data_IF_001491482468
#
_entry.id   IF_001491482468
#
_cell.length_a   1.000
_cell.length_b   1.000
_cell.length_c   1.000
_cell.angle_alpha   90.00
_cell.angle_beta   90.00
_cell.angle_gamma   90.00
#
_symmetry.space_group_name_H-M   'P 1'
#
loop_
_entity.id
_entity.type
_entity.pdbx_description
1 polymer ?
#
# COMPACT_ATOMS: atom_id res chain seq x y z
N UNK A 1 -24.60 -5.20 -0.27
CA UNK A 1 -23.21 -5.56 0.38
C UNK A 1 -22.53 -6.80 0.17
N UNK A 2 -21.36 -6.20 -0.18
CA UNK A 2 -20.52 -7.22 -0.98
C UNK A 2 -20.74 -8.33 -0.02
N UNK A 3 -20.50 -9.46 -0.39
CA UNK A 3 -20.66 -10.71 0.82
C UNK A 3 -19.25 -10.74 1.83
N UNK A 4 -19.31 -10.82 3.09
CA UNK A 4 -17.96 -10.93 4.00
C UNK A 4 -17.02 -11.81 3.57
N UNK A 5 -15.67 -12.12 3.10
CA UNK A 5 -14.99 -12.71 2.78
C UNK A 5 -14.00 -12.91 4.43
N UNK A 6 -14.74 -13.96 5.14
CA UNK A 6 -14.30 -14.60 6.03
C UNK A 6 -13.09 -15.62 6.33
N UNK A 7 -12.87 -15.84 7.08
CA UNK A 7 -12.10 -17.32 7.29
C UNK A 7 -12.38 -18.42 6.93
N UNK A 8 -13.87 -18.70 6.97
CA UNK A 8 -14.68 -20.21 6.49
C UNK A 8 -14.23 -19.93 5.07
N UNK A 9 -15.23 -18.53 4.31
CA UNK A 9 -14.94 -18.55 3.01
C UNK A 9 -13.54 -18.64 2.07
N UNK A 10 -12.69 -18.32 3.18
CA UNK A 10 -11.68 -18.37 2.73
C UNK A 10 -10.48 -19.77 2.56
N UNK A 11 -11.50 -20.65 3.32
CA UNK A 11 -10.81 -22.33 3.08
C UNK A 11 -11.74 -23.20 2.03
N UNK A 12 -12.85 -22.66 2.20
CA UNK A 12 -13.75 -22.75 1.31
C UNK A 12 -13.56 -22.72 -0.06
N UNK A 13 -13.34 -21.63 -0.97
CA UNK A 13 -12.43 -21.32 -1.89
C UNK A 13 -11.09 -21.60 -2.04
N UNK A 14 -10.46 -22.06 -1.33
CA UNK A 14 -8.72 -22.70 -1.33
C UNK A 14 -8.83 -23.96 -0.31
N UNK A 15 -9.26 -24.96 -0.55
CA UNK A 15 -9.28 -26.23 0.26
C UNK A 15 -7.27 -26.25 -0.10
N UNK A 16 -6.83 -26.25 -0.98
CA UNK A 16 -5.45 -26.87 -0.92
C UNK A 16 -4.39 -26.18 -2.30
N UNK A 17 -3.58 -26.13 -2.78
CA UNK A 17 -2.24 -25.51 -3.20
C UNK A 17 -2.85 -25.51 -4.80
N UNK A 18 -3.90 -26.94 -5.29
CA UNK A 18 -4.21 -26.55 -6.82
C UNK A 18 -5.06 -25.92 -6.67
N UNK A 19 -6.24 -25.59 -6.34
CA UNK A 19 -6.93 -24.55 -6.31
C UNK A 19 -6.43 -23.37 -6.24
N UNK A 20 -5.32 -22.71 -4.94
CA UNK A 20 -4.97 -21.86 -5.34
C UNK A 20 -4.38 -21.07 -6.55
N UNK A 21 -3.27 -22.66 -7.09
CA UNK A 21 -2.31 -22.62 -8.01
C UNK A 21 -3.45 -21.89 -9.25
N UNK A 22 -5.01 -23.04 -9.54
CA UNK A 22 -5.82 -22.31 -10.62
C UNK A 22 -6.38 -20.52 -10.20
N UNK A 23 -6.67 -20.56 -8.95
CA UNK A 23 -6.85 -18.77 -9.40
C UNK A 23 -5.77 -18.15 -9.51
N UNK A 24 -4.42 -18.44 -9.39
CA UNK A 24 -3.40 -17.63 -9.72
C UNK A 24 -3.36 -17.27 -11.51
N UNK A 25 -3.74 -18.88 -11.75
CA UNK A 25 -3.80 -18.96 -13.12
C UNK A 25 -5.35 -18.06 -13.43
N UNK A 26 -6.62 -18.09 -13.50
CA UNK A 26 -7.33 -16.93 -13.71
C UNK A 26 -7.78 -15.95 -13.88
N UNK A 27 -6.67 -15.03 -12.33
CA UNK A 27 -6.54 -13.97 -12.24
C UNK A 27 -5.31 -13.66 -13.21
N UNK A 28 -4.43 -14.20 -13.44
CA UNK A 28 -3.74 -13.34 -14.35
C UNK A 28 -3.85 -13.61 -16.06
N UNK A 29 -4.37 -14.99 -16.46
CA UNK A 29 -4.57 -15.31 -17.79
C UNK A 29 -5.86 -15.89 -17.98
N UNK A 30 -6.83 -15.48 -16.93
CA UNK A 30 -8.40 -15.96 -17.62
C UNK A 30 -8.74 -17.70 -18.23
N UNK A 31 -9.92 -17.78 -18.39
CA UNK A 31 -9.97 -19.64 -18.49
C UNK A 31 -9.48 -19.59 -19.82
N UNK A 32 -9.36 -18.41 -20.85
CA UNK A 32 -8.78 -18.51 -22.36
C UNK A 32 -7.85 -17.39 -22.38
N UNK A 33 -6.72 -17.55 -23.17
CA UNK A 33 -5.66 -16.66 -23.61
C UNK A 33 -4.90 -16.78 -24.97
N UNK A 34 -3.78 -15.69 -25.46
CA UNK A 34 -3.30 -16.08 -26.40
C UNK A 34 -1.83 -17.04 -25.92
N UNK A 35 -1.77 -18.08 -26.63
CA UNK A 35 -0.25 -18.56 -25.99
C UNK A 35 0.83 -18.21 -26.89
N UNK A 36 1.74 -17.92 -25.68
CA UNK A 36 2.98 -17.08 -26.54
C UNK A 36 3.91 -17.56 -27.79
N UNK A 37 3.46 -18.87 -27.77
CA UNK A 37 4.40 -19.95 -28.38
C UNK A 37 4.08 -19.87 -29.54
N UNK A 38 2.53 -20.30 -30.09
CA UNK A 38 1.63 -20.79 -31.30
C UNK A 38 0.97 -19.45 -31.72
N UNK A 39 0.69 -18.25 -30.87
CA UNK A 39 -0.29 -17.86 -31.20
C UNK A 39 -1.42 -17.55 -31.03
N UNK A 40 -2.09 -19.01 -31.07
CA UNK A 40 -3.63 -19.53 -30.86
C UNK A 40 -4.05 -19.21 -29.28
N UNK A 41 -5.68 -18.66 -29.66
CA UNK A 41 -6.32 -18.35 -28.26
C UNK A 41 -6.67 -20.03 -28.05
N UNK A 42 -6.08 -20.13 -26.30
CA UNK A 42 -6.39 -21.90 -25.93
C UNK A 42 -6.52 -22.04 -25.18
N UNK A 43 -7.23 -23.09 -24.10
CA UNK A 43 -7.20 -23.40 -23.37
C UNK A 43 -5.78 -23.85 -22.72
N UNK A 44 -5.98 -24.31 -21.69
CA UNK A 44 -4.75 -24.55 -21.03
C UNK A 44 -4.77 -25.59 -19.57
N UNK A 45 -4.32 -26.56 -19.71
CA UNK A 45 -4.54 -27.47 -18.79
C UNK A 45 -3.85 -27.94 -18.21
N UNK A 46 -4.19 -28.11 -16.16
CA UNK A 46 -3.11 -28.23 -15.24
C UNK A 46 -2.66 -29.80 -15.37
N UNK A 47 -1.35 -29.33 -15.20
CA UNK A 47 -0.25 -30.20 -15.05
C UNK A 47 0.10 -31.36 -13.85
N UNK A 48 -0.54 -32.77 -13.12
CA UNK A 48 -0.41 -33.27 -12.08
C UNK A 48 0.67 -32.71 -11.72
N UNK A 49 2.21 -33.22 -12.37
CA UNK A 49 3.11 -33.39 -11.41
C UNK A 49 4.21 -32.21 -11.01
N UNK A 50 3.71 -30.85 -12.07
CA UNK A 50 4.53 -29.47 -11.72
C UNK A 50 3.10 -28.79 -11.84
N UNK A 51 3.75 -27.21 -10.97
CA UNK A 51 3.02 -25.98 -10.89
C UNK A 51 3.55 -25.14 -12.00
N UNK A 52 2.44 -26.33 -13.05
CA UNK A 52 2.35 -25.18 -14.92
C UNK A 52 1.13 -25.96 -15.26
N UNK A 53 0.55 -25.33 -16.85
CA UNK A 53 -0.12 -25.53 -17.37
C UNK A 53 0.38 -25.68 -19.03
N UNK A 54 -0.47 -26.95 -19.45
CA UNK A 54 -0.26 -26.92 -21.06
C UNK A 54 -0.90 -26.31 -21.97
N UNK A 55 -0.50 -25.88 -23.31
CA UNK A 55 -1.57 -25.32 -24.10
C UNK A 55 -2.12 -26.83 -24.71
N UNK A 56 -3.32 -26.54 -25.17
CA UNK A 56 -4.14 -27.56 -25.66
C UNK A 56 -3.91 -27.87 -27.08
N UNK A 57 -3.31 -26.43 -27.67
CA UNK A 57 -2.98 -27.02 -29.19
C UNK A 57 -1.48 -27.06 -29.36
N UNK A 58 -0.83 -26.28 -29.01
CA UNK A 58 1.03 -27.01 -29.05
C UNK A 58 1.33 -27.25 -28.09
N UNK A 59 1.42 -27.65 -27.05
CA UNK A 59 1.78 -28.07 -25.78
C UNK A 59 2.80 -27.42 -24.96
N UNK A 60 2.81 -26.36 -25.31
CA UNK A 60 3.86 -25.22 -24.77
C UNK A 60 3.11 -24.84 -22.60
N UNK A 61 4.31 -24.87 -22.47
CA UNK A 61 3.97 -24.70 -20.35
C UNK A 61 4.12 -23.31 -20.29
N UNK A 62 2.80 -22.84 -19.52
CA UNK A 62 2.91 -21.49 -18.87
C UNK A 62 3.27 -22.00 -17.20
N UNK A 63 3.63 -21.56 -16.28
CA UNK A 63 4.44 -21.08 -14.80
C UNK A 63 3.30 -19.79 -14.42
N UNK A 64 2.38 -20.33 -13.68
CA UNK A 64 1.65 -19.06 -12.85
C UNK A 64 2.15 -18.64 -12.41
N UNK A 65 3.38 -19.05 -11.40
CA UNK A 65 4.05 -18.34 -10.36
C UNK A 65 5.09 -17.44 -11.03
N UNK A 66 5.40 -17.72 -12.50
CA UNK A 66 6.61 -16.99 -12.43
C UNK A 66 6.71 -15.21 -12.37
N UNK A 67 7.19 -14.73 -11.60
CA UNK A 67 7.36 -13.26 -11.85
C UNK A 67 6.86 -12.92 -10.68
N UNK A 68 5.97 -14.09 -9.57
CA UNK A 68 5.41 -13.19 -8.40
C UNK A 68 5.91 -13.81 -7.41
N UNK A 69 5.40 -13.25 -6.38
CA UNK A 69 6.01 -13.69 -4.59
C UNK A 69 6.11 -15.39 -4.60
N UNK A 70 5.34 -15.78 -5.19
CA UNK A 70 5.15 -17.22 -4.93
C UNK A 70 6.21 -17.83 -5.75
N UNK A 71 6.78 -17.48 -6.89
CA UNK A 71 8.07 -18.14 -7.18
C UNK A 71 9.15 -18.93 -7.03
N UNK A 72 9.48 -20.15 -6.89
CA UNK A 72 10.40 -20.91 -6.62
C UNK A 72 10.22 -21.11 -4.88
N UNK A 73 8.83 -20.91 -4.72
CA UNK A 73 8.72 -21.01 -3.12
C UNK A 73 8.76 -22.26 -3.18
N UNK A 74 9.04 -23.04 -1.90
CA UNK A 74 9.18 -23.85 -1.13
C UNK A 74 7.71 -24.09 0.15
N UNK A 75 7.44 -22.73 0.50
CA UNK A 75 6.42 -22.35 1.12
C UNK A 75 4.94 -23.02 0.37
N UNK A 76 3.95 -23.75 0.91
CA UNK A 76 2.75 -24.44 0.42
C UNK A 76 1.59 -22.68 -0.02
N UNK A 77 1.19 -22.86 -1.15
CA UNK A 77 0.78 -21.26 -1.77
C UNK A 77 -0.94 -21.56 -1.09
N UNK A 78 -1.38 -22.54 -0.40
CA UNK A 78 -2.42 -22.18 0.48
C UNK A 78 -2.00 -20.69 1.48
N UNK A 79 -0.85 -21.65 2.41
CA UNK A 79 -0.02 -20.39 3.37
C UNK A 79 0.55 -19.11 2.72
N UNK A 80 0.97 -18.99 1.20
CA UNK A 80 0.92 -17.72 1.10
C UNK A 80 -0.30 -16.65 0.92
N UNK A 81 -1.59 -17.68 0.21
CA UNK A 81 -2.92 -17.01 0.32
C UNK A 81 -3.10 -16.68 1.26
N UNK A 82 -3.33 -17.34 2.57
CA UNK A 82 -3.48 -17.51 4.01
C UNK A 82 -3.21 -15.80 4.33
N UNK A 83 -1.67 -15.91 4.37
CA UNK A 83 -1.01 -14.62 4.82
C UNK A 83 -1.57 -13.36 3.83
N UNK A 84 -1.91 -13.07 2.73
CA UNK A 84 -2.30 -12.14 1.92
C UNK A 84 -3.27 -12.15 2.57
N UNK A 85 -4.56 -12.89 2.65
CA UNK A 85 -5.47 -13.03 3.28
C UNK A 85 -5.87 -12.32 4.61
N UNK A 86 -5.05 -12.69 5.34
CA UNK A 86 -4.67 -11.60 6.84
C UNK A 86 -4.40 -10.33 6.36
N UNK A 87 -3.44 -10.28 5.69
CA UNK A 87 -3.09 -8.33 5.32
C UNK A 87 -4.75 -7.78 5.22
N UNK A 88 -5.08 -8.29 4.07
CA UNK A 88 -6.37 -7.88 3.40
C UNK A 88 -7.28 -7.71 4.54
N UNK A 89 -7.75 -8.36 5.71
CA UNK A 89 -8.51 -8.44 6.38
C UNK A 89 -8.55 -7.92 8.01
N UNK A 90 -7.63 -7.63 8.17
CA UNK A 90 -6.81 -6.88 9.15
C UNK A 90 -6.65 -5.58 8.93
N UNK A 91 -7.21 -4.53 9.40
CA UNK A 91 -6.87 -3.04 9.46
C UNK A 91 -5.57 -2.40 10.11
N UNK A 92 -5.23 -3.21 10.84
CA UNK A 92 -4.23 -2.22 11.62
C UNK A 92 -2.45 -3.37 11.10
N UNK A 93 -2.80 -4.07 10.46
CA UNK A 93 -1.76 -4.68 9.96
C UNK A 93 -1.14 -6.17 10.40
N UNK A 94 -0.32 -6.71 10.26
CA UNK A 94 0.20 -8.34 10.47
C UNK A 94 1.41 -8.75 10.97
N UNK A 95 1.43 -8.65 12.51
CA UNK A 95 3.06 -8.89 12.81
C UNK A 95 3.63 -10.17 12.34
N UNK A 96 5.17 -10.18 11.96
CA UNK A 96 5.90 -11.37 11.68
C UNK A 96 5.91 -12.41 12.96
N UNK A 97 5.69 -12.45 13.91
CA UNK A 97 4.71 -13.33 15.26
C UNK A 97 3.68 -13.44 14.87
N UNK A 98 2.48 -13.05 14.87
CA UNK A 98 1.19 -13.43 14.38
C UNK A 98 1.33 -14.29 12.86
N UNK A 99 1.77 -14.07 11.80
CA UNK A 99 2.11 -15.16 10.55
C UNK A 99 3.19 -15.93 11.17
N UNK A 100 3.86 -16.20 12.01
CA UNK A 100 4.43 -17.24 12.98
C UNK A 100 3.50 -18.29 13.18
N UNK A 101 2.18 -17.64 14.29
CA UNK A 101 1.42 -18.27 14.64
C UNK A 101 0.38 -19.20 13.77
N UNK A 102 -0.16 -18.05 13.19
CA UNK A 102 -0.80 -18.53 12.03
C UNK A 102 -0.74 -19.59 11.02
N UNK A 103 -0.02 -19.75 10.62
CA UNK A 103 0.77 -20.57 9.56
C UNK A 103 1.88 -21.58 9.81
N UNK A 104 1.95 -21.48 11.14
CA UNK A 104 2.89 -22.84 11.42
C UNK A 104 4.37 -22.85 10.91
N UNK A 105 5.24 -21.54 10.54
CA UNK A 105 6.43 -21.54 9.54
C UNK A 105 7.37 -21.07 10.83
N UNK A 106 8.45 -21.31 10.53
CA UNK A 106 9.50 -20.49 11.16
C UNK A 106 9.28 -18.90 11.27
N UNK A 107 10.06 -18.23 12.22
CA UNK A 107 9.78 -17.13 12.32
C UNK A 107 10.28 -16.15 11.17
N UNK A 108 11.89 -17.26 10.47
CA UNK A 108 12.45 -16.37 9.25
C UNK A 108 11.61 -16.07 8.34
N UNK A 109 10.87 -17.73 8.25
CA UNK A 109 9.86 -17.53 6.97
C UNK A 109 8.64 -16.87 6.89
N UNK A 110 8.04 -17.04 7.91
CA UNK A 110 6.98 -15.60 8.20
C UNK A 110 7.35 -14.11 8.24
N UNK A 111 8.72 -13.33 8.70
CA UNK A 111 9.02 -11.94 8.46
C UNK A 111 9.07 -11.93 6.99
N UNK A 112 10.31 -12.91 6.16
CA UNK A 112 10.26 -12.97 4.77
C UNK A 112 9.30 -12.61 3.67
N UNK A 113 7.96 -14.11 4.19
CA UNK A 113 6.60 -13.53 3.65
C UNK A 113 5.80 -12.39 4.05
N UNK A 114 5.66 -11.76 5.01
CA UNK A 114 5.20 -10.53 5.70
C UNK A 114 5.78 -8.95 4.97
N UNK A 115 7.57 -9.59 4.87
CA UNK A 115 8.07 -8.19 4.08
C UNK A 115 7.56 -8.09 1.87
N UNK A 116 7.48 -9.55 1.91
CA UNK A 116 7.56 -9.20 0.21
C UNK A 116 6.05 -8.92 -0.04
N UNK A 117 4.73 -9.36 1.18
CA UNK A 117 3.70 -8.98 0.66
C UNK A 117 3.60 -7.49 0.68
N UNK A 118 3.84 -6.81 2.01
CA UNK A 118 4.03 -5.60 1.81
C UNK A 118 4.87 -4.76 0.85
N UNK A 119 6.27 -5.18 -0.12
CA UNK A 119 6.71 -4.80 -1.17
C UNK A 119 5.24 -5.13 -2.55
N UNK A 120 4.75 -6.08 -2.27
CA UNK A 120 3.36 -6.13 -3.28
C UNK A 120 2.24 -5.38 -3.37
N UNK A 121 1.80 -5.00 -2.02
CA UNK A 121 1.10 -4.12 -1.74
C UNK A 121 1.64 -2.65 -2.22
N UNK A 122 2.63 -2.37 -1.94
CA UNK A 122 3.22 -0.91 -2.08
C UNK A 122 3.76 -0.61 -3.37
N UNK A 123 3.69 -1.94 -4.50
CA UNK A 123 3.86 -1.49 -6.02
C UNK A 123 2.69 -1.68 -6.42
N UNK A 124 1.41 -2.03 -6.14
CA UNK A 124 0.57 -2.32 -6.52
C UNK A 124 -0.40 -0.78 -6.89
N UNK A 125 -0.03 0.15 -6.69
CA UNK A 125 -0.45 1.60 -6.69
C UNK A 125 0.13 1.88 -7.64
N UNK A 126 -0.75 2.40 -8.80
CA UNK A 126 -0.14 3.02 -10.22
C UNK A 126 0.25 4.50 -9.57
N UNK A 127 1.05 5.02 -11.00
CA UNK A 127 1.73 5.98 -10.51
C UNK A 127 1.20 7.22 -10.98
N UNK A 128 -0.12 7.14 -10.53
CA UNK A 128 -1.34 8.69 -10.73
C UNK A 128 -1.13 9.75 -9.68
N UNK A 129 -0.63 10.68 -10.32
CA UNK A 129 -0.81 11.76 -9.81
C UNK A 129 -2.14 12.33 -8.75
N UNK A 130 -1.86 12.71 -7.74
CA UNK A 130 -3.06 13.12 -7.15
C UNK A 130 -3.46 14.82 -8.00
N UNK A 131 -4.73 15.17 -7.30
CA UNK A 131 -5.28 16.22 -8.20
C UNK A 131 -6.26 16.58 -7.31
N UNK A 132 -6.91 17.77 -8.27
CA UNK A 132 -8.28 18.51 -7.05
C UNK A 132 -7.86 19.50 -5.82
N UNK A 133 -7.98 18.93 -4.98
CA UNK A 133 -8.25 19.89 -3.43
C UNK A 133 -6.77 18.58 -2.61
N UNK A 134 -5.58 18.26 -2.53
CA UNK A 134 -4.80 18.28 -1.95
C UNK A 134 -3.84 18.53 -0.18
N UNK A 135 -3.89 17.99 0.40
CA UNK A 135 -3.59 18.26 1.65
C UNK A 135 -1.95 17.66 2.03
N UNK A 136 -1.27 18.59 2.67
CA UNK A 136 0.02 18.00 2.78
C UNK A 136 0.72 18.05 4.45
N UNK A 137 0.93 17.10 4.76
CA UNK A 137 1.43 17.19 6.05
C UNK A 137 2.61 16.28 6.37
N UNK A 138 3.58 16.50 7.15
CA UNK A 138 4.67 15.73 7.73
C UNK A 138 4.39 15.29 8.99
N UNK A 139 4.84 13.89 9.21
CA UNK A 139 5.04 12.58 10.63
C UNK A 139 6.22 12.22 10.85
N UNK A 140 6.60 12.55 12.20
CA UNK A 140 7.58 11.80 12.67
C UNK A 140 7.53 10.37 13.12
N UNK A 141 7.70 9.67 12.34
CA UNK A 141 7.86 8.38 13.43
C UNK A 141 9.03 7.17 13.70
N UNK A 142 9.11 6.27 14.89
CA UNK A 142 9.79 6.06 15.82
C UNK A 142 9.87 5.94 17.33
N UNK A 143 10.68 5.19 17.56
CA UNK A 143 10.56 4.48 19.36
C UNK A 143 10.34 5.79 20.16
N UNK A 144 10.01 5.89 21.58
CA UNK A 144 10.08 7.19 22.02
C UNK A 144 11.35 6.89 22.92
N UNK A 145 12.29 8.71 22.36
CA UNK A 145 13.51 9.01 22.90
C UNK A 145 13.28 10.26 24.28
N UNK A 146 14.20 10.14 24.90
CA UNK A 146 14.04 11.01 25.83
C UNK A 146 14.77 12.40 25.35
N UNK A 147 14.42 13.89 25.18
CA UNK A 147 14.45 15.51 24.92
C UNK A 147 13.37 16.00 23.96
N UNK A 148 13.66 16.30 22.75
CA UNK A 148 13.04 17.22 21.85
C UNK A 148 11.58 16.14 21.07
N UNK A 149 10.82 16.98 21.14
CA UNK A 149 9.56 16.27 20.78
C UNK A 149 8.92 16.93 19.43
N UNK A 150 8.22 16.54 18.71
CA UNK A 150 8.19 16.99 17.53
C UNK A 150 9.10 17.10 16.55
N UNK A 151 9.52 18.38 15.49
CA UNK A 151 10.61 18.40 14.78
C UNK A 151 11.44 18.41 15.58
N UNK A 152 12.57 17.99 14.83
CA UNK A 152 14.34 17.74 15.24
C UNK A 152 14.30 16.60 16.21
N UNK A 153 13.17 15.71 16.66
CA UNK A 153 13.48 14.79 17.50
C UNK A 153 14.33 13.83 16.62
N UNK A 154 15.39 13.43 17.33
CA UNK A 154 16.70 12.54 17.11
C UNK A 154 16.12 11.34 16.89
N UNK A 155 16.31 10.45 15.88
CA UNK A 155 16.24 9.32 15.49
C UNK A 155 14.92 8.84 15.23
N UNK A 156 14.41 9.69 14.56
CA UNK A 156 12.41 9.11 14.42
C UNK A 156 12.86 9.56 12.43
N UNK A 157 12.24 9.00 11.32
CA UNK A 157 11.78 8.71 10.01
C UNK A 157 10.81 9.80 9.78
N UNK A 158 11.18 10.62 9.08
CA UNK A 158 10.31 11.90 8.39
C UNK A 158 9.44 11.42 7.48
N UNK A 159 7.94 11.09 7.64
CA UNK A 159 7.40 10.85 6.56
C UNK A 159 6.69 12.13 6.03
N UNK A 160 6.24 11.87 5.16
CA UNK A 160 5.86 13.17 4.15
C UNK A 160 4.21 12.49 3.34
N UNK A 161 3.06 13.08 3.22
CA UNK A 161 1.36 12.63 2.87
C UNK A 161 1.23 14.06 2.08
N UNK A 162 0.69 13.29 0.91
CA UNK A 162 -0.20 13.90 0.36
C UNK A 162 -1.51 13.29 0.43
N UNK A 163 -2.72 14.07 0.55
CA UNK A 163 -3.94 12.93 0.70
C UNK A 163 -4.78 14.29 -0.22
N UNK A 164 -5.36 13.66 -1.49
CA UNK A 164 -6.22 13.84 -1.88
C UNK A 164 -7.66 14.18 -1.03
N UNK A 165 -8.66 15.31 -1.32
CA UNK A 165 -9.94 15.43 -0.06
C UNK A 165 -11.12 14.42 -1.23
N UNK A 166 -11.53 13.78 -0.44
CA UNK A 166 -12.32 12.74 -0.37
C UNK A 166 -11.49 11.20 -1.48
N UNK A 167 -10.27 10.98 -1.74
CA UNK A 167 -9.71 10.45 -2.97
C UNK A 167 -8.58 9.74 -2.11
N UNK A 168 -7.17 9.45 -2.88
CA UNK A 168 -6.47 8.11 -2.76
C UNK A 168 -5.15 9.26 -1.71
N UNK A 169 -4.35 8.93 -1.06
CA UNK A 169 -3.34 9.42 -0.47
C UNK A 169 -1.64 8.71 -1.13
N UNK A 170 -1.02 9.62 -1.36
CA UNK A 170 0.50 9.31 -1.55
C UNK A 170 1.77 9.35 -0.26
N UNK A 171 2.33 8.37 0.04
CA UNK A 171 3.27 8.71 0.56
C UNK A 171 4.74 8.69 0.49
N UNK A 172 5.57 9.39 1.05
CA UNK A 172 7.04 9.47 0.90
C UNK A 172 7.89 9.31 1.95
N UNK A 173 8.97 8.51 2.29
CA UNK A 173 9.91 8.93 3.02
C UNK A 173 10.60 10.28 2.56
N UNK A 174 10.76 11.18 3.84
CA UNK A 174 11.96 12.70 3.67
C UNK A 174 13.10 12.69 4.29
N UNK A 175 13.99 12.99 3.81
CA UNK A 175 15.16 13.31 4.63
C UNK A 175 15.09 13.69 5.54
N UNK A 176 13.99 15.26 5.39
CA UNK A 176 14.54 16.62 6.36
C UNK A 176 13.09 17.08 5.81
N UNK A 177 12.37 18.19 6.53
CA UNK A 177 11.33 18.58 6.48
C UNK A 177 11.83 20.69 5.75
N UNK A 178 13.02 20.57 4.57
CA UNK A 178 12.93 21.60 3.89
C UNK A 178 12.06 21.86 2.85
N UNK A 179 12.34 23.37 2.40
CA UNK A 179 11.60 23.61 0.89
C UNK A 179 11.61 22.80 -0.16
N UNK A 180 13.17 22.59 -0.19
CA UNK A 180 13.67 21.74 -1.72
C UNK A 180 13.06 20.13 -1.56
N UNK A 181 13.14 19.51 -0.35
CA UNK A 181 12.38 18.10 -0.30
C UNK A 181 11.07 18.01 -0.47
N UNK A 182 10.59 19.32 0.53
CA UNK A 182 9.18 18.84 0.18
C UNK A 182 8.20 19.49 -1.00
N UNK A 183 8.90 20.25 -1.61
CA UNK A 183 8.31 20.85 -3.04
C UNK A 183 8.81 19.49 -3.88
N UNK A 184 10.19 18.98 -4.14
CA UNK A 184 10.61 17.94 -4.80
C UNK A 184 9.25 16.89 -4.72
N UNK A 185 9.02 16.40 -3.74
CA UNK A 185 7.80 15.45 -3.44
C UNK A 185 6.65 15.68 -3.78
N UNK A 186 6.47 17.17 -3.60
CA UNK A 186 5.05 17.72 -4.28
C UNK A 186 4.54 17.58 -5.66
N UNK A 187 5.65 18.27 -6.63
CA UNK A 187 5.56 18.06 -7.90
C UNK A 187 5.73 16.78 -8.69
N UNK A 188 6.89 15.77 -7.93
CA UNK A 188 6.51 14.40 -8.44
C UNK A 188 5.18 13.78 -8.43
N UNK A 189 4.58 14.56 -6.98
CA UNK A 189 3.11 13.31 -6.94
C UNK A 189 1.83 14.32 -7.12
N UNK A 190 1.56 15.75 -7.31
CA UNK A 190 0.71 15.91 -7.38
C UNK A 190 0.34 16.75 -8.51
N UNK A 191 -0.69 16.99 -9.13
CA UNK A 191 -0.74 17.60 -10.49
C UNK A 191 -0.74 19.22 -10.63
N UNK A 192 0.11 19.88 -11.25
CA UNK A 192 0.02 21.49 -11.12
C UNK A 192 -1.29 22.12 -11.89
N UNK A 193 -1.86 23.02 -11.27
CA UNK A 193 -3.20 23.79 -11.19
C UNK A 193 -4.00 23.38 -9.83
N UNK A 194 -3.78 22.10 -9.41
CA UNK A 194 -4.17 21.80 -7.98
C UNK A 194 -4.44 22.54 -6.84
N UNK A 195 -5.23 22.41 -6.04
CA UNK A 195 -5.52 23.34 -4.47
C UNK A 195 -4.28 22.59 -3.53
N UNK A 196 -3.64 23.43 -2.98
CA UNK A 196 -3.05 22.74 -1.93
C UNK A 196 -3.23 23.48 -0.12
N UNK A 197 -3.58 22.41 0.31
CA UNK A 197 -3.44 23.00 1.98
C UNK A 197 -2.25 22.23 2.80
N UNK A 198 -1.56 23.32 3.18
CA UNK A 198 -0.57 22.87 4.61
C UNK A 198 -0.65 23.48 5.65
N UNK A 199 -0.06 23.07 6.70
CA UNK A 199 0.38 23.60 8.04
C UNK A 199 1.69 24.64 7.73
N UNK A 200 1.32 25.58 8.77
CA UNK A 200 2.27 26.92 9.19
C UNK A 200 3.94 26.97 8.35
N UNK A 201 4.00 25.85 8.10
CA UNK A 201 5.73 25.01 7.76
C UNK A 201 6.06 25.95 6.57
N UNK A 202 6.87 27.22 6.89
CA UNK A 202 6.93 28.53 6.24
C UNK A 202 8.10 27.11 4.76
N UNK A 203 8.30 26.40 4.92
CA UNK A 203 8.84 25.41 3.73
C UNK A 203 7.68 25.45 2.40
N UNK A 204 6.58 25.35 2.74
CA UNK A 204 5.20 25.27 1.82
C UNK A 204 5.37 26.56 1.13
N UNK A 205 6.12 27.78 0.65
CA UNK A 205 5.42 29.15 0.33
C UNK A 205 5.83 29.13 -0.86
N UNK A 206 6.14 28.48 -1.89
CA UNK A 206 6.85 28.12 -2.97
C UNK A 206 5.38 28.00 -3.88
N UNK A 207 4.44 27.00 -3.34
CA UNK A 207 3.77 26.32 -4.63
C UNK A 207 2.75 27.03 -5.16
N UNK A 208 2.49 28.59 -5.13
CA UNK A 208 2.34 29.36 -5.87
C UNK A 208 2.74 29.92 -7.53
N UNK A 209 4.08 29.80 -7.21
CA UNK A 209 5.00 30.04 -8.20
C UNK A 209 5.03 28.66 -8.92
N UNK A 210 4.63 27.51 -8.82
CA UNK A 210 4.58 26.26 -9.26
C UNK A 210 3.39 25.87 -9.84
N UNK A 211 2.54 26.72 -9.73
CA UNK A 211 1.13 27.13 -10.67
C UNK A 211 -0.14 25.93 -9.30
N UNK A 212 0.78 26.07 -8.45
CA UNK A 212 -0.75 25.77 -7.20
C UNK A 212 -1.54 26.68 -6.79
N UNK A 213 -2.84 26.64 -6.34
CA UNK A 213 -3.34 27.47 -5.54
C UNK A 213 -3.01 26.99 -3.55
N UNK A 214 -2.35 27.72 -3.55
CA UNK A 214 -1.67 27.37 -1.78
C UNK A 214 -2.36 28.21 -0.79
N UNK A 215 -2.81 27.41 0.26
CA UNK A 215 -3.09 28.11 1.79
C UNK A 215 -2.69 27.88 2.41
N UNK A 216 -2.21 27.83 3.69
CA UNK A 216 -1.46 27.64 5.16
C UNK A 216 -2.38 27.87 5.96
N UNK A 217 -2.60 26.89 6.81
CA UNK A 217 -3.50 26.51 8.18
C UNK A 217 -2.78 26.95 9.44
N UNK A 218 -2.95 28.54 9.66
CA UNK A 218 -2.36 28.49 11.55
C UNK A 218 -2.78 28.00 12.47
N UNK A 219 -2.15 26.58 12.57
CA UNK A 219 -2.53 25.89 13.85
C UNK A 219 -2.06 26.79 15.67
N UNK A 220 -1.01 27.52 15.10
CA UNK A 220 -0.37 27.71 16.69
C UNK A 220 -1.14 29.13 16.82
N UNK A 221 -2.24 29.26 15.80
CA UNK A 221 -3.38 30.46 16.65
C UNK A 221 -5.10 30.14 17.04
N UNK A 222 -5.04 28.48 16.76
CA UNK A 222 -6.40 27.65 16.75
C UNK A 222 -6.99 28.16 15.88
N UNK A 223 -6.52 28.56 14.77
CA UNK A 223 -7.12 28.16 13.49
C UNK A 223 -7.72 26.98 12.74
N UNK A 224 -8.46 25.94 12.76
CA UNK A 224 -8.52 24.38 12.14
C UNK A 224 -8.80 24.50 10.74
N UNK A 225 -9.41 25.63 10.37
CA UNK A 225 -10.11 25.93 9.00
C UNK A 225 -10.01 27.47 8.80
N UNK A 226 -9.46 28.11 7.63
CA UNK A 226 -9.67 29.12 6.87
C UNK A 226 -10.19 28.98 5.51
N UNK A 227 -11.29 30.20 5.06
CA UNK A 227 -12.22 30.08 4.04
C UNK A 227 -11.22 31.29 3.18
N UNK A 228 -10.61 30.77 2.06
CA UNK A 228 -9.90 31.94 1.20
C UNK A 228 -11.30 32.34 -0.19
N UNK A 229 -11.39 33.50 0.46
CA UNK A 229 -12.43 34.07 -0.24
C UNK A 229 -12.24 34.69 -1.86
N UNK A 230 -11.24 34.64 -2.06
CA UNK A 230 -10.50 34.74 -3.52
C UNK A 230 -10.54 33.90 -4.25
N UNK A 231 -10.71 32.70 -3.45
CA UNK A 231 -10.56 31.22 -4.60
C UNK A 231 -11.62 30.48 -4.36
N UNK A 232 -12.61 30.68 -3.50
CA UNK A 232 -13.70 30.59 -2.85
C UNK A 232 -13.62 28.73 -2.20
N UNK A 233 -12.34 28.83 -1.61
CA UNK A 233 -12.00 27.37 -1.14
C UNK A 233 -11.62 27.15 0.66
N UNK A 234 -12.17 26.45 1.39
CA UNK A 234 -11.57 25.82 2.86
C UNK A 234 -10.45 25.18 2.53
N UNK A 235 -9.25 26.16 3.05
CA UNK A 235 -7.89 25.23 3.96
C UNK A 235 -8.13 24.61 5.05
N UNK A 236 -7.77 23.38 5.01
CA UNK A 236 -7.46 22.92 6.31
C UNK A 236 -6.64 20.97 6.13
N UNK A 237 -5.97 20.85 6.93
CA UNK A 237 -5.11 19.76 6.90
C UNK A 237 -5.57 18.67 7.73
N UNK A 238 -6.98 18.41 7.94
CA UNK A 238 -7.44 17.33 8.78
C UNK A 238 -7.36 15.97 8.44
N UNK A 239 -7.73 15.59 7.36
CA UNK A 239 -7.35 13.89 6.60
C UNK A 239 -6.13 13.67 6.05
N UNK A 240 -5.36 14.34 6.12
CA UNK A 240 -3.88 13.66 6.20
C UNK A 240 -3.29 13.43 7.75
N UNK A 241 -3.63 14.85 8.63
CA UNK A 241 -3.44 14.44 10.64
C UNK A 241 -4.37 12.93 10.55
N UNK A 242 -5.64 12.96 9.77
CA UNK A 242 -6.27 11.45 10.60
C UNK A 242 -5.15 10.33 10.19
N UNK A 243 -4.72 10.29 9.19
CA UNK A 243 -3.85 9.65 8.44
C UNK A 243 -3.14 9.12 8.80
N UNK A 244 -1.80 9.81 9.73
CA UNK A 244 -0.98 10.14 10.23
C UNK A 244 -1.41 9.53 11.94
N UNK A 245 -2.55 9.90 12.57
CA UNK A 245 -2.90 9.22 13.59
C UNK A 245 -3.21 8.12 13.50
N UNK A 246 -3.95 7.54 12.30
CA UNK A 246 -4.44 6.11 12.47
C UNK A 246 -3.20 5.57 11.95
N UNK A 247 -2.11 5.83 11.41
CA UNK A 247 -0.98 4.77 11.14
C UNK A 247 -0.40 5.00 12.23
N UNK A 248 -0.17 6.08 13.15
CA UNK A 248 0.88 5.51 14.50
C UNK A 248 0.35 4.43 15.32
N UNK A 249 -1.17 4.79 15.33
CA UNK A 249 -1.74 4.00 16.16
C UNK A 249 -1.77 2.70 15.94
N UNK A 250 -1.83 2.47 14.27
CA UNK A 250 -1.69 0.90 14.01
C UNK A 250 -0.13 0.26 14.13
N UNK A 251 0.94 1.13 14.28
CA UNK A 251 2.38 0.77 14.81
C UNK A 251 2.23 0.64 15.94
N UNK A 252 1.92 1.11 16.79
CA UNK A 252 2.16 1.09 18.47
C UNK A 252 0.98 -0.31 18.87
N UNK A 253 -0.25 -0.27 18.10
CA UNK A 253 -0.78 -2.00 18.42
C UNK A 253 -0.10 -2.98 18.16
N UNK A 254 0.21 -2.83 16.76
CA UNK A 254 1.03 -4.36 15.77
C UNK A 254 2.30 -4.72 15.96
N UNK A 255 2.95 -3.21 16.05
CA UNK A 255 4.66 -3.60 15.95
C UNK A 255 4.97 -3.06 17.36
N UNK A 256 6.02 -3.51 17.88
CA UNK A 256 6.68 -3.08 19.04
C UNK A 256 7.92 -2.00 18.36
N UNK A 257 8.40 -2.20 17.62
CA UNK A 257 9.39 -1.46 16.44
C UNK A 257 9.50 -1.60 15.30
N UNK A 258 9.82 -0.47 14.26
CA UNK A 258 9.86 -0.18 12.89
C UNK A 258 10.90 0.18 12.65
N UNK A 259 12.09 -0.17 12.43
CA UNK A 259 13.52 0.17 11.91
C UNK A 259 13.02 0.81 10.73
N UNK A 260 14.22 2.18 10.38
CA UNK A 260 14.14 2.78 9.58
C UNK A 260 14.27 2.22 8.51
N UNK A 261 14.82 1.28 8.01
CA UNK A 261 14.94 0.39 6.96
C UNK A 261 14.42 -0.54 6.17
N UNK A 262 13.45 -0.68 7.20
CA UNK A 262 12.19 -1.06 6.61
C UNK A 262 10.49 -0.09 6.61
N UNK A 263 10.48 1.27 6.98
CA UNK A 263 9.85 1.73 7.25
C UNK A 263 9.06 2.29 6.48
N UNK A 264 9.62 2.31 4.46
CA UNK A 264 8.93 2.20 3.35
C UNK A 264 7.88 1.06 2.92
N UNK A 265 7.84 -0.38 3.74
CA UNK A 265 7.47 -1.34 3.62
C UNK A 265 6.02 -0.87 4.67
N UNK A 266 6.32 -0.80 5.34
CA UNK A 266 4.84 0.02 6.27
C UNK A 266 4.11 0.95 6.12
N UNK A 267 5.04 1.75 5.72
CA UNK A 267 4.02 3.22 5.41
C UNK A 267 3.15 3.05 3.68
N UNK A 268 3.94 2.20 2.80
CA UNK A 268 3.58 1.47 1.50
C UNK A 268 2.26 0.42 1.82
N UNK A 269 2.50 -0.24 2.94
CA UNK A 269 1.02 -1.62 3.32
C UNK A 269 -0.03 -0.40 4.13
N UNK A 270 -0.12 0.36 4.92
CA UNK A 270 -1.09 1.12 5.43
C UNK A 270 -1.62 2.12 4.11
N UNK A 271 -0.40 2.79 3.14
CA UNK A 271 -1.04 3.64 2.12
C UNK A 271 -2.10 2.50 1.25
N UNK A 272 -1.55 1.61 0.62
CA UNK A 272 -2.20 0.54 -0.06
C UNK A 272 -3.75 0.12 0.51
N UNK A 273 -3.55 -0.08 1.98
CA UNK A 273 -4.87 -0.12 2.61
C UNK A 273 -6.19 1.18 2.91
N UNK A 274 -5.48 1.98 2.65
CA UNK A 274 -6.05 3.21 3.31
C UNK A 274 -6.63 3.75 1.83
N UNK A 275 -6.25 3.52 0.41
CA UNK A 275 -6.52 3.86 -0.59
C UNK A 275 -7.62 2.48 -1.19
N UNK A 276 -7.75 1.17 -1.15
CA UNK A 276 -8.72 0.08 -1.41
C UNK A 276 -9.48 -0.22 -0.09
N UNK A 277 -9.75 0.83 1.15
CA UNK A 277 -10.28 0.32 2.37
C UNK A 277 -11.86 0.08 2.04
N UNK A 278 -12.55 0.02 0.46
CA UNK A 278 -13.87 0.38 0.22
C UNK A 278 -14.26 -1.01 -0.86
N UNK A 279 -12.63 -1.28 -1.20
CA UNK A 279 -12.72 -2.42 -2.50
C UNK A 279 -13.26 -3.88 -1.35
N UNK A 280 -13.28 -4.22 -0.08
CA UNK A 280 -13.27 -5.19 0.13
C UNK A 280 -12.69 -6.38 -0.02
N UNK A 281 -13.18 -7.45 -0.42
CA UNK A 281 -12.20 -8.76 -0.97
C UNK A 281 -11.53 -8.56 -2.54
N UNK A 282 -11.96 -7.53 -2.97
CA UNK A 282 -11.07 -7.22 -4.66
C UNK A 282 -9.53 -7.23 -4.03
N UNK A 283 -9.93 -6.68 -3.24
CA UNK A 283 -8.31 -6.52 -2.59
C UNK A 283 -7.32 -7.69 -2.46
N UNK A 284 -7.81 -8.69 -2.38
CA UNK A 284 -7.15 -9.91 -2.44
C UNK A 284 -6.66 -10.24 -3.74
N UNK A 285 -7.65 -10.69 -4.69
CA UNK A 285 -7.79 -10.64 -6.03
C UNK A 285 -6.49 -9.96 -6.84
N UNK A 286 -6.77 -8.57 -6.56
CA UNK A 286 -5.98 -7.64 -7.19
C UNK A 286 -3.78 -8.03 -6.71
N UNK A 287 -3.69 -8.30 -5.62
CA UNK A 287 -2.61 -9.00 -4.99
C UNK A 287 -2.39 -10.05 -5.48
N UNK A 288 -3.21 -11.08 -5.68
CA UNK A 288 -2.70 -12.45 -6.54
C UNK A 288 -2.36 -12.18 -8.04
N UNK A 289 -3.08 -11.23 -8.64
CA UNK A 289 -2.89 -10.77 -9.69
C UNK A 289 -1.41 -10.32 -10.23
N UNK A 290 -0.55 -9.04 -9.24
CA UNK A 290 0.71 -8.43 -9.41
C UNK A 290 1.75 -9.24 -9.94
N UNK A 291 1.89 -8.57 -11.20
CA UNK A 291 3.45 -9.16 -11.41
C UNK A 291 4.15 -8.33 -10.99
#
# INVERSE_FOLDING_TARGET
MADKFTVRDFFDRFPDNDACLHHVMEVRYGTRHTCRACGVESTFHRLANRKAYTCSHCGDHVYPCAGTIFQDSRTSLQLWFYAIFLFVTTRHGVSGKELQRQLGVTYKCAWRMGHQIRDLMSNTDGFAMLQGHVELDEAYVGGRRPGKRGRGAAGKTIVFGMKERDGRIATEIVPNVRKETLRGATLRNVRPGSVVSTDELMSYGLLNADGYTHGSVKHGAKEFAYYDHRHGVTHHTNHVESFWRLFKKSVTSTHIHISRKHMDRYLGEFTFRSNHREMENAMFDLLIGVV
#
